data_IF_746074745308
#
_entry.id   IF_746074745308
#
_cell.length_a   1.000
_cell.length_b   1.000
_cell.length_c   1.000
_cell.angle_alpha   90.00
_cell.angle_beta   90.00
_cell.angle_gamma   90.00
#
_symmetry.space_group_name_H-M   'P 1'
#
loop_
_entity.id
_entity.type
_entity.pdbx_description
1 polymer ?
#
# COMPACT_ATOMS: atom_id res chain seq x y z
N UNK A 1 -28.43 -22.73 -9.31
CA UNK A 1 -26.88 -22.55 -9.00
C UNK A 1 -26.82 -21.25 -9.63
N UNK A 2 -26.09 -20.65 -8.21
CA UNK A 2 -26.27 -18.83 -7.69
C UNK A 2 -24.92 -19.04 -8.46
N UNK A 3 -24.66 -18.68 -9.42
CA UNK A 3 -23.42 -17.66 -9.82
C UNK A 3 -22.81 -16.58 -8.97
N UNK A 4 -22.02 -17.01 -7.98
CA UNK A 4 -21.53 -16.32 -7.06
C UNK A 4 -20.86 -15.14 -8.07
N UNK A 5 -20.96 -13.84 -8.51
CA UNK A 5 -20.44 -13.13 -9.08
C UNK A 5 -19.80 -12.50 -8.35
N UNK A 6 -18.55 -13.13 -7.99
CA UNK A 6 -17.29 -11.83 -7.29
C UNK A 6 -16.90 -11.20 -7.94
N UNK A 7 -17.28 -9.51 -7.16
CA UNK A 7 -16.63 -8.31 -8.06
C UNK A 7 -15.33 -7.92 -7.81
N UNK A 8 -14.27 -8.63 -8.34
CA UNK A 8 -13.25 -8.13 -8.47
C UNK A 8 -12.67 -7.22 -7.56
N UNK A 9 -12.18 -7.20 -6.48
CA UNK A 9 -11.74 -6.02 -5.88
C UNK A 9 -10.97 -5.81 -6.52
N UNK A 10 -10.59 -3.85 -6.14
CA UNK A 10 -9.76 -3.14 -6.28
C UNK A 10 -8.92 -2.05 -5.53
N UNK A 11 -7.61 -2.38 -4.95
CA UNK A 11 -7.00 -1.69 -4.32
C UNK A 11 -6.39 -0.85 -4.98
N UNK A 12 -5.59 0.63 -4.64
CA UNK A 12 -4.38 1.37 -5.02
C UNK A 12 -3.57 1.10 -3.57
N UNK A 13 -2.54 1.07 -4.26
CA UNK A 13 -1.56 0.45 -3.33
C UNK A 13 -0.41 1.71 -3.67
N UNK A 14 0.36 2.73 -2.56
CA UNK A 14 0.89 3.75 -3.06
C UNK A 14 2.75 3.54 -2.42
N UNK A 15 3.69 3.47 -3.09
CA UNK A 15 4.99 3.84 -2.58
C UNK A 15 5.74 4.79 -2.46
N UNK A 16 6.02 5.24 -1.35
CA UNK A 16 6.33 6.52 -0.97
C UNK A 16 8.12 6.21 -0.94
N UNK A 17 8.52 7.82 -0.61
CA UNK A 17 10.14 7.63 0.14
C UNK A 17 10.66 7.12 0.94
N UNK A 18 9.78 6.53 2.00
CA UNK A 18 10.51 5.86 3.15
C UNK A 18 11.09 4.66 2.53
N UNK A 19 11.97 3.64 3.30
CA UNK A 19 12.73 2.77 3.25
C UNK A 19 12.29 1.37 3.19
N UNK A 20 11.63 0.36 2.39
CA UNK A 20 10.96 -0.90 2.65
C UNK A 20 10.16 -0.70 1.12
N UNK A 21 10.91 -0.34 0.25
CA UNK A 21 10.15 -0.41 -1.15
C UNK A 21 9.74 -2.17 -1.16
N UNK A 22 10.27 -2.98 -0.89
CA UNK A 22 9.83 -4.78 -0.72
C UNK A 22 8.51 -4.63 -0.16
N UNK A 23 8.35 -4.21 0.72
CA UNK A 23 6.46 -4.04 1.43
C UNK A 23 5.58 -4.02 0.13
N UNK A 24 5.72 -2.78 -0.23
CA UNK A 24 4.65 -2.23 -1.30
C UNK A 24 4.37 -3.68 -2.65
N UNK A 25 6.06 -3.72 -3.22
CA UNK A 25 6.31 -4.86 -4.19
C UNK A 25 5.48 -6.14 -3.17
N UNK A 26 5.50 -6.65 -2.94
CA UNK A 26 4.70 -7.91 -2.08
C UNK A 26 3.83 -7.75 -1.37
N UNK A 27 2.92 -7.12 -1.07
CA UNK A 27 2.09 -6.77 -0.98
C UNK A 27 1.07 -6.73 -1.98
N UNK A 28 1.79 -5.95 -3.71
CA UNK A 28 1.26 -5.90 -4.61
C UNK A 28 1.39 -7.72 -5.34
N UNK A 29 2.27 -8.19 -5.11
CA UNK A 29 2.63 -9.60 -5.50
C UNK A 29 0.73 -10.37 -4.63
N UNK A 30 0.62 -10.34 -3.42
CA UNK A 30 -0.37 -11.26 -3.06
C UNK A 30 -1.59 -11.00 -2.71
N UNK A 31 -1.84 -9.33 -3.28
CA UNK A 31 -3.35 -9.06 -3.95
C UNK A 31 -3.63 -9.53 -5.10
N UNK A 32 -2.93 -9.43 -6.00
CA UNK A 32 -2.50 -9.82 -7.45
C UNK A 32 -3.01 -11.39 -7.48
N UNK A 33 -1.97 -12.63 -6.89
CA UNK A 33 -2.42 -13.90 -6.43
C UNK A 33 -3.77 -14.13 -5.63
N UNK A 34 -4.09 -13.25 -4.99
CA UNK A 34 -5.91 -13.30 -4.39
C UNK A 34 -7.10 -13.02 -5.57
N UNK A 35 -6.50 -12.81 -6.72
CA UNK A 35 -7.31 -12.26 -7.77
C UNK A 35 -8.03 -10.55 -7.60
N UNK A 36 -6.95 -10.32 -6.84
CA UNK A 36 -7.56 -8.61 -7.07
C UNK A 36 -6.90 -7.35 -8.08
N UNK A 37 -7.27 -6.60 -8.57
CA UNK A 37 -6.54 -5.52 -9.18
C UNK A 37 -6.33 -4.39 -8.31
N UNK A 38 -5.26 -4.19 -8.55
CA UNK A 38 -4.36 -3.34 -8.62
C UNK A 38 -3.55 -1.97 -9.23
N UNK A 39 -4.19 -0.95 -8.70
CA UNK A 39 -3.59 0.39 -9.10
C UNK A 39 -2.77 0.98 -8.37
N UNK A 40 -1.11 0.82 -8.81
CA UNK A 40 0.14 1.27 -7.71
C UNK A 40 0.19 3.03 -8.21
N UNK A 41 0.42 3.57 -7.21
CA UNK A 41 1.08 4.45 -7.39
C UNK A 41 2.59 4.59 -6.95
N UNK A 42 3.30 5.52 -7.13
CA UNK A 42 4.90 5.80 -7.20
C UNK A 42 5.33 7.21 -7.02
N UNK A 43 5.60 7.17 -6.14
CA UNK A 43 5.89 9.15 -5.79
C UNK A 43 6.99 9.90 -6.36
N UNK A 44 8.08 10.84 -6.79
CA UNK A 44 9.35 10.69 -7.55
C UNK A 44 10.15 10.21 -6.30
N UNK A 45 10.13 10.41 -4.82
CA UNK A 45 11.31 9.64 -4.07
C UNK A 45 10.96 8.52 -3.71
N UNK A 46 9.67 7.41 -4.01
CA UNK A 46 9.29 6.59 -3.49
C UNK A 46 10.38 5.44 -5.04
N UNK A 47 10.14 5.99 -6.29
CA UNK A 47 10.95 5.62 -7.36
C UNK A 47 12.48 5.37 -7.22
N UNK A 48 13.01 6.71 -6.89
CA UNK A 48 14.74 6.65 -6.23
C UNK A 48 14.91 5.68 -4.79
N UNK A 49 13.92 5.34 -3.81
CA UNK A 49 14.36 4.66 -3.04
C UNK A 49 14.09 3.15 -3.71
N UNK A 50 12.69 2.72 -4.24
CA UNK A 50 12.47 1.54 -5.16
C UNK A 50 13.86 0.93 -5.62
N UNK A 51 14.63 1.79 -7.02
CA UNK A 51 15.78 1.67 -7.90
C UNK A 51 17.18 1.19 -6.65
N UNK A 52 17.34 1.86 -5.32
CA UNK A 52 18.41 1.70 -4.70
C UNK A 52 18.46 0.50 -3.91
N UNK A 53 17.35 0.55 -3.41
CA UNK A 53 17.22 -0.83 -2.85
C UNK A 53 16.74 -2.55 -3.19
N UNK A 54 15.93 -2.43 -4.32
CA UNK A 54 15.53 -3.81 -4.97
C UNK A 54 16.03 -3.33 -7.15
N UNK A 55 16.68 -2.08 -7.05
CA UNK A 55 17.49 -1.75 -8.53
C UNK A 55 16.66 -2.05 -9.50
N UNK A 56 15.01 -1.64 -9.20
CA UNK A 56 13.98 -1.26 -10.24
C UNK A 56 14.04 0.17 -10.92
N UNK A 57 14.45 -0.15 -11.97
CA UNK A 57 14.44 1.84 -12.51
C UNK A 57 13.45 1.66 -13.61
N UNK A 58 12.18 2.01 -12.92
CA UNK A 58 10.62 1.87 -14.03
C UNK A 58 11.29 3.56 -14.01
N UNK A 59 10.30 3.81 -15.65
CA UNK A 59 10.50 4.79 -16.21
C UNK A 59 9.49 6.00 -15.43
N UNK A 60 9.42 6.97 -16.11
CA UNK A 60 8.54 8.10 -16.03
C UNK A 60 7.68 8.35 -16.61
N UNK A 61 7.98 7.86 -17.69
CA UNK A 61 7.31 8.00 -18.97
C UNK A 61 6.11 6.68 -18.66
N UNK A 62 4.37 7.09 -18.68
CA UNK A 62 3.40 6.29 -17.79
C UNK A 62 3.17 5.31 -18.96
N UNK A 63 3.27 4.67 -20.33
CA UNK A 63 2.76 3.81 -20.99
C UNK A 63 3.64 2.70 -20.89
N UNK A 64 5.29 3.22 -21.00
CA UNK A 64 6.56 2.64 -20.80
C UNK A 64 6.90 2.02 -18.96
N UNK A 65 6.35 2.51 -17.97
CA UNK A 65 6.51 2.38 -16.70
C UNK A 65 5.33 1.38 -16.32
N UNK A 66 4.10 1.44 -17.25
CA UNK A 66 2.49 0.09 -17.39
C UNK A 66 3.33 -0.92 -17.35
N UNK A 67 3.56 -0.69 -19.19
CA UNK A 67 4.27 -1.96 -19.46
C UNK A 67 5.68 -2.62 -18.17
N UNK A 68 6.48 -2.16 -17.99
CA UNK A 68 7.52 -2.74 -17.15
C UNK A 68 7.13 -2.94 -15.54
N UNK A 69 5.92 -2.46 -14.91
CA UNK A 69 5.22 -2.89 -13.77
C UNK A 69 4.06 -4.00 -14.18
N UNK A 70 3.47 -4.15 -15.35
CA UNK A 70 2.92 -5.40 -15.80
C UNK A 70 4.06 -6.31 -15.97
N UNK A 71 5.47 -6.56 -16.65
CA UNK A 71 5.95 -7.62 -16.94
C UNK A 71 6.76 -7.96 -15.50
N UNK A 72 7.01 -7.34 -14.81
CA UNK A 72 7.69 -7.20 -13.22
C UNK A 72 6.83 -8.27 -12.39
N UNK A 73 5.80 -7.96 -12.27
CA UNK A 73 4.59 -8.96 -11.55
C UNK A 73 4.25 -9.72 -12.44
N UNK A 74 4.43 -10.07 -13.68
CA UNK A 74 3.69 -10.97 -14.60
C UNK A 74 2.33 -11.23 -15.04
N UNK A 75 1.73 -9.70 -14.72
CA UNK A 75 0.26 -9.58 -14.60
C UNK A 75 -0.36 -8.24 -15.45
N UNK A 76 -1.78 -8.33 -16.30
CA UNK A 76 -2.36 -7.39 -16.50
C UNK A 76 -3.07 -6.47 -15.54
N UNK A 77 -3.49 -7.08 -14.10
CA UNK A 77 -4.61 -6.80 -13.25
C UNK A 77 -3.68 -5.51 -12.55
N UNK A 78 -2.65 -5.50 -12.90
CA UNK A 78 -1.85 -4.35 -12.19
C UNK A 78 -1.69 -3.27 -12.89
N UNK A 79 -1.87 -1.59 -13.07
CA UNK A 79 -1.89 -0.37 -13.36
C UNK A 79 -0.98 0.29 -12.51
N UNK A 80 -0.16 0.82 -12.89
CA UNK A 80 0.46 1.91 -13.03
C UNK A 80 0.27 3.66 -13.03
N UNK A 81 -0.34 4.17 -12.22
CA UNK A 81 -0.88 5.42 -12.28
C UNK A 81 -0.11 6.51 -12.21
N UNK A 82 -0.33 7.31 -13.46
CA UNK A 82 0.66 8.44 -13.18
C UNK A 82 0.25 9.58 -11.76
N UNK A 83 0.90 10.10 -11.18
CA UNK A 83 0.85 10.26 -9.98
C UNK A 83 0.55 11.59 -10.46
N UNK A 84 0.35 12.18 -11.21
CA UNK A 84 -0.46 13.48 -11.53
C UNK A 84 -1.53 13.72 -12.55
N UNK A 85 -2.27 12.41 -12.63
CA UNK A 85 -3.34 11.81 -13.54
C UNK A 85 -4.54 11.95 -12.39
N UNK A 86 -5.33 12.95 -12.21
CA UNK A 86 -6.66 13.79 -11.60
C UNK A 86 -7.71 13.04 -12.22
N UNK A 87 -7.74 12.09 -13.72
CA UNK A 87 -8.48 11.86 -14.23
C UNK A 87 -8.87 10.46 -13.91
N UNK A 88 -8.11 9.42 -13.24
CA UNK A 88 -7.99 8.39 -12.80
C UNK A 88 -8.97 8.44 -12.04
N UNK A 89 -9.38 7.06 -12.26
CA UNK A 89 -11.22 6.54 -10.81
C UNK A 89 -10.88 6.33 -10.00
N UNK A 90 -9.46 6.52 -9.01
CA UNK A 90 -9.42 6.61 -7.63
C UNK A 90 -9.34 7.84 -7.37
N UNK A 91 -9.32 9.24 -8.15
CA UNK A 91 -9.49 10.44 -8.04
C UNK A 91 -10.85 11.43 -7.59
N UNK A 92 -11.97 10.39 -7.95
CA UNK A 92 -13.10 10.71 -7.54
C UNK A 92 -14.22 9.51 -6.64
N UNK A 93 -14.71 10.37 -5.42
CA UNK A 93 -15.56 9.26 -5.20
C UNK A 93 -16.57 8.35 -5.39
N UNK A 94 -16.99 9.07 -6.90
CA UNK A 94 -17.89 8.09 -7.57
C UNK A 94 -17.19 6.40 -8.09
N UNK A 95 -16.53 6.59 -8.28
CA UNK A 95 -15.71 5.30 -8.41
C UNK A 95 -14.49 5.20 -7.97
N UNK A 96 -14.79 4.80 -6.31
CA UNK A 96 -13.48 4.78 -5.42
C UNK A 96 -13.03 3.45 -5.46
N UNK A 97 -11.71 3.02 -5.42
CA UNK A 97 -11.35 1.58 -4.78
C UNK A 97 -11.94 0.89 -3.88
N UNK A 98 -11.60 -0.27 -3.12
CA UNK A 98 -12.17 -0.77 -2.31
C UNK A 98 -11.54 -0.53 -0.79
N UNK A 99 -9.99 -0.58 -0.71
CA UNK A 99 -9.26 0.51 -0.02
C UNK A 99 -8.09 0.97 -0.57
N UNK A 100 -7.28 1.53 0.22
CA UNK A 100 -6.27 2.34 -0.07
C UNK A 100 -5.08 2.19 0.70
N UNK A 101 -4.18 1.54 0.37
CA UNK A 101 -2.98 1.21 1.12
C UNK A 101 -1.28 2.09 0.46
N UNK A 102 -1.23 3.19 1.66
CA UNK A 102 0.00 3.74 1.70
C UNK A 102 1.62 3.06 2.10
N UNK A 103 2.62 1.75 1.36
CA UNK A 103 3.16 1.07 1.94
C UNK A 103 4.68 0.81 1.00
N UNK A 104 5.66 1.84 1.23
CA UNK A 104 5.59 1.87 2.86
C UNK A 104 5.11 3.56 2.70
N UNK A 105 5.07 4.09 3.95
CA UNK A 105 4.56 5.45 3.93
C UNK A 105 5.68 6.36 4.83
N UNK A 106 6.03 7.76 4.00
CA UNK A 106 6.88 8.42 4.38
C UNK A 106 6.10 9.35 5.63
N UNK A 107 6.84 10.11 6.41
CA UNK A 107 6.12 10.78 7.11
C UNK A 107 5.89 12.17 6.52
N UNK A 108 6.17 12.50 5.75
CA UNK A 108 6.08 13.51 4.88
C UNK A 108 5.13 13.03 4.21
N UNK A 109 4.93 12.25 3.85
CA UNK A 109 3.22 11.68 2.79
C UNK A 109 2.57 11.44 4.03
N UNK A 110 2.58 11.09 5.12
CA UNK A 110 1.84 11.37 6.29
C UNK A 110 1.12 12.43 6.82
N UNK A 111 2.20 13.45 6.83
CA UNK A 111 2.01 14.47 7.19
C UNK A 111 1.20 15.15 6.20
N UNK A 112 1.16 15.13 4.79
CA UNK A 112 0.41 15.93 4.03
C UNK A 112 -0.82 15.46 3.87
N UNK A 113 -1.05 14.37 3.97
CA UNK A 113 -2.75 13.37 3.74
C UNK A 113 -3.35 14.09 5.03
N UNK A 114 -2.32 14.29 6.74
CA UNK A 114 -2.94 14.85 7.73
C UNK A 114 -3.56 16.09 7.63
N UNK A 115 -2.98 16.72 6.85
CA UNK A 115 -3.11 18.47 6.65
C UNK A 115 -4.00 18.61 5.71
N UNK A 116 -4.72 17.08 5.18
CA UNK A 116 -6.02 17.33 4.25
C UNK A 116 -5.45 17.57 2.66
N UNK A 117 -4.04 17.86 2.26
CA UNK A 117 -3.83 18.52 1.02
C UNK A 117 -3.72 17.54 0.00
N UNK A 118 -4.56 17.80 -1.54
CA UNK A 118 -4.72 16.89 -2.57
C UNK A 118 -3.95 17.69 -3.50
N UNK A 119 -2.23 17.55 -3.27
CA UNK A 119 -1.43 18.26 -4.56
C UNK A 119 -1.54 17.44 -5.47
N UNK A 120 -1.40 16.21 -5.39
CA UNK A 120 -0.94 14.62 -6.27
C UNK A 120 -2.20 13.81 -6.13
N UNK A 121 -2.27 12.73 -7.01
CA UNK A 121 -3.29 11.78 -7.01
C UNK A 121 -3.15 10.98 -5.61
N UNK A 122 -2.13 10.95 -5.22
CA UNK A 122 -2.09 9.73 -3.83
C UNK A 122 -2.83 10.70 -2.24
N UNK A 123 -2.47 11.94 -2.84
CA UNK A 123 -3.02 12.78 -1.29
C UNK A 123 -4.38 12.94 -1.49
N UNK A 124 -4.71 12.94 -2.94
CA UNK A 124 -6.14 12.76 -2.90
C UNK A 124 -6.98 11.53 -3.37
N UNK A 125 -6.30 10.78 -3.95
CA UNK A 125 -6.80 9.20 -3.49
C UNK A 125 -7.37 9.33 -1.85
N UNK A 126 -6.49 9.59 -0.81
CA UNK A 126 -6.49 9.32 0.68
C UNK A 126 -7.40 10.20 0.91
N UNK A 127 -8.00 11.18 0.62
CA UNK A 127 -8.48 12.62 1.35
C UNK A 127 -10.21 11.67 0.36
N UNK A 128 -9.93 11.16 -0.62
CA UNK A 128 -11.06 10.30 -1.29
C UNK A 128 -11.88 8.98 -0.27
N UNK A 129 -10.89 8.53 0.65
CA UNK A 129 -11.21 6.82 0.89
C UNK A 129 -11.78 7.82 2.57
N UNK A 130 -10.92 8.51 2.69
CA UNK A 130 -11.58 9.19 4.31
C UNK A 130 -12.28 9.76 3.96
N UNK A 131 -13.16 10.45 3.37
CA UNK A 131 -14.36 11.66 2.88
C UNK A 131 -15.26 10.35 2.49
N UNK A 132 -15.65 9.14 1.73
CA UNK A 132 -16.21 8.27 1.71
C UNK A 132 -15.73 6.86 2.59
N UNK A 133 -15.69 7.35 3.67
CA UNK A 133 -15.12 6.39 4.73
C UNK A 133 -14.86 5.35 4.45
N UNK A 134 -13.63 5.15 3.20
CA UNK A 134 -13.35 3.48 3.09
C UNK A 134 -12.37 3.30 3.66
N UNK A 135 -11.57 2.59 3.55
CA UNK A 135 -10.28 2.04 4.39
C UNK A 135 -9.18 2.77 3.93
N UNK A 136 -7.98 2.95 5.07
CA UNK A 136 -7.05 4.01 4.03
C UNK A 136 -6.19 3.31 5.21
N UNK A 137 -5.06 2.32 4.59
CA UNK A 137 -4.47 1.84 5.56
C UNK A 137 -2.47 2.38 5.54
N UNK A 138 -2.64 3.33 6.36
CA UNK A 138 -0.38 3.86 6.29
C UNK A 138 0.13 3.12 7.17
N UNK A 139 1.35 3.12 6.45
CA UNK A 139 2.22 1.63 6.77
C UNK A 139 3.51 2.76 7.05
N UNK A 140 3.64 3.51 8.04
CA UNK A 140 4.61 4.89 8.28
C UNK A 140 5.76 3.76 8.83
N UNK A 141 7.06 3.87 8.47
CA UNK A 141 8.56 3.49 7.92
C UNK A 141 9.43 4.16 8.37
N UNK A 142 9.68 4.48 10.13
CA UNK A 142 10.87 6.30 10.26
C UNK A 142 11.29 5.31 11.30
N UNK A 143 12.38 5.98 12.10
CA UNK A 143 12.94 5.93 13.79
C UNK A 143 14.13 6.85 13.35
N UNK A 144 14.14 7.82 14.55
CA UNK A 144 13.02 7.86 15.58
C UNK A 144 12.15 8.45 15.07
N UNK A 145 10.82 8.56 15.90
CA UNK A 145 10.08 9.66 15.58
C UNK A 145 9.88 10.54 16.24
N UNK A 146 9.35 12.10 15.46
CA UNK A 146 9.75 13.43 16.47
C UNK A 146 7.96 13.72 16.78
N UNK A 147 7.80 14.68 17.65
CA UNK A 147 6.49 14.86 18.17
C UNK A 147 5.95 15.32 16.72
N UNK A 148 6.04 15.74 16.66
CA UNK A 148 5.15 15.99 14.78
C UNK A 148 4.23 14.84 14.20
N UNK A 149 5.71 13.84 14.18
CA UNK A 149 5.13 12.51 13.59
C UNK A 149 4.02 12.07 14.03
N UNK A 150 4.09 12.03 15.15
CA UNK A 150 3.16 11.34 16.44
C UNK A 150 1.87 12.12 15.89
N UNK A 151 1.64 13.40 16.25
CA UNK A 151 0.25 14.05 16.16
C UNK A 151 -0.09 14.33 14.55
N UNK A 152 0.52 13.84 13.88
CA UNK A 152 0.29 13.72 12.40
C UNK A 152 -0.66 12.03 12.47
N UNK A 153 0.12 10.68 12.70
CA UNK A 153 -0.38 9.96 12.65
C UNK A 153 -1.52 9.35 13.86
N UNK A 154 -1.92 10.39 14.99
CA UNK A 154 -2.77 10.50 15.88
C UNK A 154 -4.25 11.13 15.33
N UNK A 155 -4.15 12.24 14.37
CA UNK A 155 -5.00 12.71 13.36
C UNK A 155 -5.07 11.87 12.58
N UNK A 156 -4.43 11.31 11.74
CA UNK A 156 -5.18 10.36 10.81
C UNK A 156 -5.76 9.38 10.90
N UNK A 157 -5.49 8.85 12.36
CA UNK A 157 -6.36 7.27 13.07
C UNK A 157 -7.25 8.39 13.62
N UNK A 158 -7.31 9.28 14.00
CA UNK A 158 -8.98 10.12 14.79
C UNK A 158 -9.76 10.04 13.35
N UNK A 159 -8.98 10.34 11.76
CA UNK A 159 -9.91 10.95 10.87
C UNK A 159 -10.40 9.61 10.37
N UNK A 160 -10.25 8.39 10.59
CA UNK A 160 -10.08 6.73 10.52
C UNK A 160 -9.36 5.86 9.54
N UNK A 161 -8.33 6.38 9.33
CA UNK A 161 -7.01 5.79 8.76
C UNK A 161 -6.87 4.37 9.91
N UNK A 162 -6.39 3.85 9.48
CA UNK A 162 -5.64 2.63 9.95
C UNK A 162 -3.90 2.67 9.71
N UNK A 163 -3.43 2.98 11.04
CA UNK A 163 -1.94 3.30 11.19
C UNK A 163 -1.54 1.76 12.00
N UNK A 164 -0.77 1.19 10.67
CA UNK A 164 -0.28 0.01 11.03
C UNK A 164 1.29 0.58 10.68
N UNK A 165 2.43 0.22 11.59
CA UNK A 165 3.70 0.77 11.32
C UNK A 165 4.78 -0.79 11.04
N UNK A 166 5.52 -0.15 9.77
CA UNK A 166 5.91 -1.40 9.86
C UNK A 166 7.28 -1.52 10.58
N UNK A 167 6.70 -2.35 11.79
CA UNK A 167 7.46 -3.26 12.77
C UNK A 167 7.12 -4.68 12.93
N UNK A 168 8.01 -5.30 12.37
CA UNK A 168 7.46 -7.08 12.74
C UNK A 168 8.12 -7.71 13.84
N UNK A 169 6.89 -8.40 14.29
CA UNK A 169 6.73 -9.19 15.15
C UNK A 169 8.09 -10.26 15.07
N UNK A 170 8.40 -11.00 16.15
CA UNK A 170 9.47 -12.04 16.22
C UNK A 170 8.83 -13.77 16.94
N UNK A 171 7.46 -13.16 17.17
CA UNK A 171 7.36 -14.43 17.82
C UNK A 171 7.03 -15.91 16.90
N UNK A 172 6.84 -15.51 15.52
CA UNK A 172 6.81 -16.70 14.35
C UNK A 172 8.14 -17.34 14.12
N UNK A 173 8.90 -16.84 14.60
CA UNK A 173 10.09 -17.51 14.77
C UNK A 173 10.84 -17.16 13.22
N UNK A 174 11.24 -16.15 12.33
CA UNK A 174 11.46 -15.63 11.08
C UNK A 174 12.80 -15.58 11.29
N UNK A 175 13.20 -16.96 10.36
CA UNK A 175 14.81 -16.75 9.70
C UNK A 175 15.07 -15.90 8.87
N UNK A 176 14.03 -15.51 7.68
CA UNK A 176 14.73 -14.49 6.77
C UNK A 176 14.16 -13.54 6.54
N UNK A 177 14.98 -12.24 6.22
CA UNK A 177 14.25 -10.76 5.92
C UNK A 177 12.85 -10.99 4.73
N UNK A 178 12.26 -11.94 4.38
CA UNK A 178 11.49 -12.49 3.95
C UNK A 178 10.08 -12.38 4.53
N UNK A 179 10.37 -13.24 5.72
CA UNK A 179 9.58 -13.89 6.77
C UNK A 179 9.47 -12.39 7.60
N UNK A 180 10.48 -11.45 7.65
CA UNK A 180 9.51 -10.30 8.42
C UNK A 180 9.20 -9.54 7.60
N UNK A 181 9.02 -9.00 6.22
CA UNK A 181 8.36 -8.49 5.23
C UNK A 181 7.06 -9.10 5.25
N UNK A 182 6.79 -10.52 5.08
CA UNK A 182 5.48 -11.35 4.60
C UNK A 182 4.26 -10.72 5.90
N UNK A 183 5.27 -11.04 7.28
CA UNK A 183 4.83 -10.48 8.69
C UNK A 183 4.03 -9.40 8.69
N UNK A 184 4.04 -8.46 8.12
CA UNK A 184 3.59 -7.01 8.05
C UNK A 184 2.57 -6.98 6.36
N UNK A 185 3.45 -7.87 5.51
CA UNK A 185 2.23 -7.64 4.74
C UNK A 185 1.12 -8.29 4.98
N UNK A 186 0.90 -9.85 5.45
CA UNK A 186 0.18 -10.59 5.86
C UNK A 186 -1.40 -9.62 7.34
N UNK A 187 -0.70 -9.25 8.04
CA UNK A 187 -1.06 -7.95 8.96
C UNK A 187 -1.81 -6.81 7.73
N UNK A 188 -1.40 -6.12 6.63
CA UNK A 188 -2.11 -5.66 6.17
C UNK A 188 -3.49 -6.47 5.38
N UNK A 189 -3.18 -7.64 4.65
CA UNK A 189 -4.26 -8.13 4.13
C UNK A 189 -5.19 -9.03 5.03
N UNK A 190 -4.62 -9.18 6.27
CA UNK A 190 -5.73 -9.62 7.58
C UNK A 190 -6.82 -8.26 7.65
N UNK A 191 -6.28 -7.21 7.67
CA UNK A 191 -6.93 -5.93 7.40
C UNK A 191 -8.24 -5.23 6.27
N UNK A 192 -7.62 -5.86 5.23
CA UNK A 192 -8.55 -6.10 4.02
C UNK A 192 -9.24 -7.01 4.18
N UNK A 193 -9.30 -8.32 4.30
CA UNK A 193 -10.03 -9.23 4.41
C UNK A 193 -9.96 -9.93 3.47
N UNK A 194 -8.35 -10.00 3.42
CA UNK A 194 -7.80 -10.96 2.04
C UNK A 194 -6.98 -12.05 2.99
N UNK A 195 -7.73 -13.78 2.18
CA UNK A 195 -6.70 -14.86 2.84
C UNK A 195 -5.46 -14.49 2.21
N UNK A 196 -4.29 -14.85 3.61
CA UNK A 196 -3.21 -15.22 3.05
C UNK A 196 -2.72 -16.18 4.25
N UNK A 197 -1.72 -16.97 3.52
CA UNK A 197 -0.64 -17.94 4.45
C UNK A 197 0.74 -17.82 4.71
N UNK A 198 1.01 -16.27 5.00
CA UNK A 198 2.09 -15.37 4.79
C UNK A 198 2.94 -15.80 6.38
N UNK A 199 2.54 -16.20 7.61
CA UNK A 199 2.74 -16.50 8.55
C UNK A 199 1.82 -17.33 9.27
N UNK A 200 2.62 -18.10 10.62
CA UNK A 200 2.16 -18.50 11.49
C UNK A 200 0.99 -17.90 12.73
N UNK A 201 0.00 -17.67 12.69
CA UNK A 201 -0.80 -17.13 13.78
C UNK A 201 -0.42 -17.25 14.97
N UNK A 202 -0.74 -16.65 16.13
CA UNK A 202 -0.49 -16.73 17.41
C UNK A 202 -1.33 -17.89 17.87
N UNK A 203 -0.69 -19.00 18.79
CA UNK A 203 -1.76 -19.49 19.25
C UNK A 203 -2.43 -20.99 18.49
N UNK A 204 -2.24 -20.90 17.11
CA UNK A 204 -2.07 -21.82 16.00
C UNK A 204 -1.45 -23.03 15.99
N UNK A 205 0.21 -22.87 17.29
CA UNK A 205 0.66 -23.96 17.93
C UNK A 205 -0.21 -25.50 17.88
N UNK A 206 -0.36 -26.39 16.66
CA UNK A 206 -0.88 -27.71 16.61
C UNK A 206 0.30 -28.22 17.64
N UNK A 207 -0.17 -28.65 18.35
CA UNK A 207 0.77 -29.60 19.87
C UNK A 207 0.98 -31.19 18.79
#
# INVERSE_FOLDING_TARGET
MSTDNHEIRHFVVAVTGASGSIYGLRLVSELLRAGCRVSLLLTAAGRQVLKHEVGLDWSTESQQQRHQVQEYFASIAVDCLHIDDFWAGSASGSNPADAMIVMPCSMGTAGRIAAGLSSNLLERAADVMLKERRPLILVPRETPFNTIHLENLLRLAQAGAVILPAMPGFYHGPDTIADLVDFIVGKVLDQLAVDHDLFERWGEHSD
#
